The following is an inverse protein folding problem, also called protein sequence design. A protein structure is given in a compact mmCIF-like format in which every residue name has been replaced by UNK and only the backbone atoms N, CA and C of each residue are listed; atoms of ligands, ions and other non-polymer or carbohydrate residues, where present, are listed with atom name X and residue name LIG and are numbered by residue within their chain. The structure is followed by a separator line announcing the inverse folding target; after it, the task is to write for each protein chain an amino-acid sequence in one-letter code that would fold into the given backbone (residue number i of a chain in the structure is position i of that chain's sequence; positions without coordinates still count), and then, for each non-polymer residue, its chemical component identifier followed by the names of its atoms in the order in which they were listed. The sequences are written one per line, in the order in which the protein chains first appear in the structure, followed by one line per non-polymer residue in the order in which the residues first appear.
data_IF_998874830010
#
_entry.id   IF_998874830010
#
_cell.length_a   1.000
_cell.length_b   1.000
_cell.length_c   1.000
_cell.angle_alpha   90.00
_cell.angle_beta   90.00
_cell.angle_gamma   90.00
#
_symmetry.space_group_name_H-M   'P 1'
#
loop_
_entity.id
_entity.type
_entity.pdbx_description
1 polymer ?
#
# COMPACT_ATOMS: atom_id res chain seq x y z
N UNK A 1 9.50 -10.24 6.99
CA UNK A 1 10.33 -9.17 7.79
C UNK A 1 11.57 -9.31 8.48
N UNK A 2 12.61 -8.19 9.03
CA UNK A 2 13.78 -8.51 10.03
C UNK A 2 13.96 -8.35 11.45
N UNK A 3 12.12 -7.98 11.71
CA UNK A 3 12.52 -7.65 13.15
C UNK A 3 10.66 -8.59 13.47
N UNK A 4 10.27 -9.32 12.84
CA UNK A 4 9.06 -10.20 13.36
C UNK A 4 7.96 -9.18 12.98
N UNK A 5 8.00 -7.81 13.17
CA UNK A 5 7.06 -6.64 12.61
C UNK A 5 6.22 -7.21 11.37
N UNK A 6 4.70 -6.48 11.15
CA UNK A 6 4.75 -6.70 9.76
C UNK A 6 5.26 -5.17 9.14
N UNK A 7 5.03 -5.31 7.57
CA UNK A 7 5.72 -4.06 6.94
C UNK A 7 4.07 -3.64 6.53
N UNK A 8 4.26 -2.58 6.68
CA UNK A 8 3.34 -1.66 6.10
C UNK A 8 3.84 -0.51 5.19
N UNK A 9 3.56 -0.26 3.91
CA UNK A 9 4.16 0.70 2.89
C UNK A 9 2.69 1.69 2.33
N UNK A 10 3.12 3.21 2.85
CA UNK A 10 2.40 3.99 2.10
C UNK A 10 2.66 4.67 0.73
N UNK A 11 2.29 4.25 -0.49
CA UNK A 11 2.92 4.49 -1.72
C UNK A 11 2.31 6.20 -1.89
N UNK A 12 3.10 6.64 -2.72
CA UNK A 12 2.82 7.96 -3.10
C UNK A 12 1.49 8.21 -3.46
N UNK A 13 1.12 7.44 -4.58
CA UNK A 13 -0.13 7.49 -4.87
C UNK A 13 -1.92 7.00 -3.99
N UNK A 14 -1.30 6.37 -2.83
CA UNK A 14 -2.08 6.24 -2.15
C UNK A 14 -2.15 7.91 -0.93
N UNK A 15 -1.53 8.86 -1.37
CA UNK A 15 -1.21 9.59 -0.21
C UNK A 15 -3.13 10.07 0.12
N UNK A 16 -3.65 10.31 -0.26
CA UNK A 16 -5.03 11.07 -0.43
C UNK A 16 -5.80 10.01 1.04
N UNK A 17 -5.81 8.84 0.07
CA UNK A 17 -6.43 7.69 1.12
C UNK A 17 -5.88 7.53 1.99
N UNK A 18 -4.78 8.05 2.55
CA UNK A 18 -4.07 8.07 4.05
C UNK A 18 -4.40 9.19 4.68
N UNK A 19 -3.74 9.88 4.11
CA UNK A 19 -4.02 11.85 4.68
C UNK A 19 -5.72 12.31 4.99
N UNK A 20 -6.88 11.85 4.47
CA UNK A 20 -7.90 11.89 4.45
C UNK A 20 -8.24 11.32 6.18
N UNK A 21 -8.58 9.89 5.73
CA UNK A 21 -9.10 9.21 7.01
C UNK A 21 -7.75 9.37 8.10
N UNK A 22 -6.87 9.74 8.24
CA UNK A 22 -6.48 10.03 9.32
C UNK A 22 -6.39 11.30 9.92
N UNK A 23 -7.12 12.64 9.07
CA UNK A 23 -7.78 13.80 8.90
C UNK A 23 -8.83 13.50 10.29
N UNK A 24 -10.06 12.41 9.89
CA UNK A 24 -10.78 12.34 10.53
C UNK A 24 -10.25 11.85 11.71
N UNK A 25 -9.85 10.78 12.05
CA UNK A 25 -9.25 10.34 12.91
C UNK A 25 -8.96 11.16 14.67
N UNK A 26 -8.33 12.50 13.47
CA UNK A 26 -7.46 13.25 14.38
C UNK A 26 -8.37 14.50 14.44
N UNK A 27 -9.22 14.79 13.98
CA UNK A 27 -10.10 15.73 14.03
C UNK A 27 -11.30 15.82 14.73
N UNK A 28 -11.83 13.96 14.12
CA UNK A 28 -13.25 13.89 15.38
C UNK A 28 -13.44 12.58 15.68
N UNK A 29 -12.11 12.11 15.97
CA UNK A 29 -12.08 10.88 17.25
C UNK A 29 -12.49 9.33 16.07
N UNK A 30 -13.16 9.30 14.78
CA UNK A 30 -13.17 8.48 14.05
C UNK A 30 -12.15 7.92 13.56
N UNK A 31 -12.17 6.48 14.32
CA UNK A 31 -10.94 5.50 13.50
C UNK A 31 -11.58 4.54 12.75
N UNK A 32 -12.74 5.04 12.25
CA UNK A 32 -13.29 3.76 11.31
C UNK A 32 -12.56 4.08 9.78
N UNK A 33 -12.45 4.76 9.34
CA UNK A 33 -12.01 5.53 7.90
C UNK A 33 -10.54 4.83 7.53
N UNK A 34 -9.97 5.48 9.25
CA UNK A 34 -8.16 4.86 9.32
C UNK A 34 -7.94 3.77 8.58
N UNK A 35 -8.47 2.60 10.21
CA UNK A 35 -8.71 1.27 9.99
C UNK A 35 -8.75 0.54 9.03
N UNK A 36 -9.65 1.04 8.45
CA UNK A 36 -10.46 0.85 6.67
C UNK A 36 -8.88 0.91 5.55
N UNK A 37 -8.48 1.88 5.78
CA UNK A 37 -7.40 2.62 4.94
C UNK A 37 -6.19 1.57 5.34
N UNK A 38 -5.73 1.73 6.09
CA UNK A 38 -4.69 0.54 6.83
C UNK A 38 -4.79 -0.87 6.54
N UNK A 39 -5.82 -1.69 6.54
CA UNK A 39 -5.76 -2.59 6.30
C UNK A 39 -5.82 -2.94 5.06
N UNK A 40 -6.21 -2.33 3.87
CA UNK A 40 -6.01 -1.90 2.59
C UNK A 40 -4.49 -2.12 1.83
N UNK A 41 -3.88 -0.88 2.54
CA UNK A 41 -2.82 -0.97 2.24
C UNK A 41 -1.73 -1.77 2.68
N UNK A 42 -1.90 -2.87 3.76
CA UNK A 42 -1.25 -3.25 4.88
C UNK A 42 -1.42 -5.05 3.56
N UNK A 43 -2.72 -5.64 3.06
CA UNK A 43 -3.30 -6.06 1.97
C UNK A 43 -2.06 -5.69 0.90
N UNK A 44 -2.11 -4.68 0.13
CA UNK A 44 -1.15 -4.24 -0.89
C UNK A 44 0.17 -4.82 -0.10
N UNK A 45 0.79 -4.19 0.45
CA UNK A 45 2.02 -4.20 1.33
C UNK A 45 2.32 -5.98 0.99
N UNK A 46 1.62 -6.20 1.58
CA UNK A 46 1.87 -7.72 1.79
C UNK A 46 2.13 -9.01 0.49
N UNK A 47 1.56 -8.57 -0.03
CA UNK A 47 1.32 -9.07 -2.03
C UNK A 47 2.47 -9.43 -2.37
N UNK A 48 3.62 -8.52 -2.08
CA UNK A 48 4.77 -8.59 -2.92
C UNK A 48 5.72 -9.44 -1.98
N UNK A 49 6.70 -10.39 -3.01
CA UNK A 49 7.90 -10.87 -2.79
C UNK A 49 9.01 -10.38 -2.30
N UNK A 50 9.32 -10.08 -0.66
CA UNK A 50 10.44 -9.73 -0.08
C UNK A 50 12.17 -10.14 0.03
N UNK A 51 11.59 -11.40 -0.71
CA UNK A 51 12.95 -12.20 -0.91
C UNK A 51 13.72 -12.14 -2.33
N UNK A 52 13.06 -11.39 -3.42
CA UNK A 52 13.44 -11.25 -4.42
C UNK A 52 14.50 -10.18 -4.61
N UNK A 53 15.57 -10.07 -5.52
CA UNK A 53 16.25 -8.69 -5.63
C UNK A 53 15.53 -7.57 -5.63
N UNK A 54 16.21 -6.57 -4.80
CA UNK A 54 15.74 -5.27 -4.87
C UNK A 54 15.12 -4.67 -6.08
N UNK A 55 16.05 -4.72 -7.10
CA UNK A 55 15.36 -3.91 -8.71
C UNK A 55 14.35 -4.60 -8.87
N UNK A 56 14.11 -6.00 -9.13
CA UNK A 56 12.59 -6.55 -8.86
C UNK A 56 11.55 -6.06 -8.68
N UNK A 57 11.92 -5.98 -7.19
CA UNK A 57 10.72 -5.54 -6.31
C UNK A 57 10.52 -3.80 -6.50
N UNK A 58 11.34 -3.10 -6.84
CA UNK A 58 10.83 -1.68 -7.28
C UNK A 58 10.26 -1.71 -8.47
N UNK A 59 10.96 -2.50 -9.59
CA UNK A 59 9.73 -2.74 -10.85
C UNK A 59 8.28 -3.44 -10.61
N UNK A 60 8.30 -4.37 -9.81
CA UNK A 60 6.83 -4.60 -9.47
C UNK A 60 6.40 -3.44 -8.31
N UNK A 61 6.67 -2.77 -7.42
CA UNK A 61 6.09 -1.35 -6.69
C UNK A 61 5.59 -0.07 -8.09
N UNK A 62 6.61 -0.41 -9.07
CA UNK A 62 6.38 0.97 -10.35
C UNK A 62 5.55 0.29 -10.96
N UNK A 63 4.67 -1.21 -11.56
CA UNK A 63 4.29 -1.44 -12.13
C UNK A 63 2.53 -1.54 -11.28
N UNK A 64 2.55 -0.95 -9.73
CA UNK A 64 1.51 -0.68 -8.99
C UNK A 64 1.29 0.94 -9.24
N UNK A 65 1.86 1.81 -9.94
CA UNK A 65 2.10 3.30 -10.02
C UNK A 65 2.24 3.75 -8.00
N UNK A 66 3.28 3.20 -7.61
CA UNK A 66 3.47 3.24 -6.16
C UNK A 66 4.24 4.56 -6.42
N UNK A 67 4.64 4.91 -7.50
CA UNK A 67 5.46 6.47 -7.05
C UNK A 67 4.45 7.47 -8.04
N UNK A 68 3.75 7.24 -8.35
CA UNK A 68 2.67 8.45 -9.17
C UNK A 68 2.48 9.23 -8.06
N UNK A 69 2.15 10.17 -8.29
CA UNK A 69 1.98 12.19 -7.93
C UNK A 69 0.45 12.46 -8.94
N UNK A 70 0.33 12.02 -10.13
CA UNK A 70 -0.62 12.36 -10.57
C UNK A 70 -2.25 11.52 -10.01
N UNK A 71 -2.74 11.76 -9.05
CA UNK A 71 -3.81 11.13 -8.65
C UNK A 71 -5.27 10.77 -9.75
N UNK A 72 -5.07 12.06 -10.34
CA UNK A 72 -5.91 12.02 -11.36
C UNK A 72 -6.37 10.93 -12.72
N UNK A 73 -4.99 10.65 -12.95
CA UNK A 73 -4.79 9.60 -14.10
C UNK A 73 -4.23 8.55 -13.41
N UNK A 74 -3.37 8.17 -12.27
CA UNK A 74 -3.31 7.11 -11.36
C UNK A 74 -3.95 6.64 -10.50
N UNK A 75 -3.96 5.57 -10.23
CA UNK A 75 -4.64 4.69 -8.98
C UNK A 75 -3.65 3.60 -7.95
N UNK A 76 -3.42 3.16 -7.28
CA UNK A 76 -3.05 2.35 -6.44
C UNK A 76 -3.20 0.86 -7.22
N UNK A 77 -3.06 -0.01 -7.72
CA UNK A 77 -2.96 -1.26 -8.56
C UNK A 77 -2.12 -2.07 -7.32
N UNK A 78 -3.02 -3.48 -7.21
CA UNK A 78 -2.52 -4.39 -6.70
C UNK A 78 -1.34 -5.51 -7.38
N UNK A 79 -0.07 -5.87 -6.91
CA UNK A 79 0.42 -6.93 -7.87
C UNK A 79 -0.58 -8.01 -8.23
N UNK A 80 -0.38 -8.25 -9.64
CA UNK A 80 -1.13 -9.80 -9.83
C UNK A 80 -0.31 -10.96 -8.82
N UNK A 81 -1.59 -11.93 -8.20
CA UNK A 81 -0.86 -12.54 -7.36
C UNK A 81 -0.79 -14.02 -8.72
N UNK A 82 0.38 -14.03 -8.82
CA UNK A 82 0.72 -15.51 -9.14
C UNK A 82 -0.24 -16.48 -8.70
N UNK A 83 -1.59 -16.98 -9.46
CA UNK A 83 -2.21 -18.01 -9.24
C UNK A 83 -1.66 -19.25 -9.57
N UNK A 84 -0.26 -19.66 -9.11
CA UNK A 84 0.09 -20.88 -8.79
C UNK A 84 0.56 -21.20 -7.41
N UNK A 85 -0.74 -22.36 -7.30
CA UNK A 85 -0.95 -22.82 -5.63
C UNK A 85 -1.25 -22.35 -4.54
N UNK A 86 -2.95 -22.72 -4.88
CA UNK A 86 -3.79 -22.89 -4.14
C UNK A 86 -4.17 -24.46 -4.49
#
# INVERSE_FOLDING_TARGET
SAAGLSRIIVPTVYREDYLLPLKSLSNHADATPYIRAMTRIHAWTVAFDYTQPRPDLYGALKRCNAFEEDLRNYRLVFPEVNAEGA
#
